data_IF_785120698620
#
_entry.id   IF_785120698620
#
_cell.length_a   1.000
_cell.length_b   1.000
_cell.length_c   1.000
_cell.angle_alpha   90.00
_cell.angle_beta   90.00
_cell.angle_gamma   90.00
#
_symmetry.space_group_name_H-M   'P 1'
#
loop_
_entity.id
_entity.type
_entity.pdbx_description
1 polymer ?
#
# COMPACT_ATOMS: atom_id res chain seq x y z
N UNK A 1 -7.06 -15.73 -17.56
CA UNK A 1 -6.28 -14.91 -18.35
C UNK A 1 -5.96 -15.69 -19.26
N UNK A 2 -5.70 -14.68 -20.90
CA UNK A 2 -5.25 -15.64 -22.00
C UNK A 2 -3.57 -15.49 -21.44
N UNK A 3 -2.75 -16.53 -21.79
CA UNK A 3 -1.23 -16.81 -21.58
C UNK A 3 -0.03 -15.30 -22.17
N UNK A 4 -0.72 -14.83 -23.54
CA UNK A 4 0.22 -13.91 -24.25
C UNK A 4 0.05 -12.39 -23.24
N UNK A 5 -1.68 -12.55 -22.28
CA UNK A 5 -1.48 -10.89 -21.07
C UNK A 5 -1.08 -11.86 -20.35
N UNK A 6 -0.67 -12.49 -19.42
CA UNK A 6 -0.36 -13.17 -18.54
C UNK A 6 1.52 -13.11 -18.50
N UNK A 7 1.87 -13.21 -19.49
CA UNK A 7 3.32 -13.12 -20.28
C UNK A 7 3.65 -11.23 -20.24
N UNK A 8 2.99 -10.34 -20.67
CA UNK A 8 3.14 -9.37 -20.36
C UNK A 8 3.46 -8.56 -19.40
N UNK A 9 2.06 -9.30 -18.80
CA UNK A 9 2.12 -8.80 -16.86
C UNK A 9 3.35 -9.15 -16.75
N UNK A 10 4.38 -10.19 -16.73
CA UNK A 10 5.43 -10.72 -16.37
C UNK A 10 6.50 -9.91 -16.69
N UNK A 11 6.61 -9.31 -17.26
CA UNK A 11 7.48 -8.36 -18.09
C UNK A 11 7.47 -7.28 -17.37
N UNK A 12 6.15 -6.56 -17.87
CA UNK A 12 5.99 -5.01 -16.90
C UNK A 12 6.52 -5.16 -15.09
N UNK A 13 6.32 -6.42 -14.76
CA UNK A 13 6.64 -6.97 -12.94
C UNK A 13 8.29 -6.59 -13.22
N UNK A 14 8.86 -7.29 -14.01
CA UNK A 14 10.37 -7.60 -14.01
C UNK A 14 11.40 -6.03 -14.04
N UNK A 15 10.62 -5.28 -15.37
CA UNK A 15 11.19 -4.07 -15.58
C UNK A 15 10.80 -2.78 -14.39
N UNK A 16 9.51 -3.52 -13.98
CA UNK A 16 9.06 -2.66 -12.85
C UNK A 16 10.09 -3.00 -11.16
N UNK A 17 10.64 -4.19 -11.07
CA UNK A 17 11.71 -4.83 -10.37
C UNK A 17 12.72 -3.90 -10.15
N UNK A 18 13.35 -4.12 -11.69
CA UNK A 18 14.46 -3.64 -11.75
C UNK A 18 14.54 -2.31 -11.49
N UNK A 19 13.46 -1.50 -11.45
CA UNK A 19 13.55 -0.07 -11.80
C UNK A 19 13.50 0.36 -9.95
N UNK A 20 12.97 -0.37 -9.15
CA UNK A 20 12.69 -0.46 -7.62
C UNK A 20 14.13 -1.16 -7.21
N UNK A 21 14.54 -2.06 -7.42
CA UNK A 21 16.20 -1.93 -6.97
C UNK A 21 17.05 -0.67 -7.47
N UNK A 22 16.62 -0.39 -8.43
CA UNK A 22 18.00 1.22 -9.04
C UNK A 22 17.65 2.10 -8.09
N UNK A 23 16.21 2.03 -7.69
CA UNK A 23 16.20 3.21 -6.76
C UNK A 23 16.04 2.52 -5.30
N UNK A 24 17.23 1.56 -4.91
CA UNK A 24 17.29 1.34 -3.39
C UNK A 24 16.65 0.57 -2.50
N UNK A 25 15.60 0.20 -3.56
CA UNK A 25 14.44 -0.99 -2.43
C UNK A 25 14.55 -2.02 -3.10
N UNK A 26 14.35 -3.33 -1.89
CA UNK A 26 14.30 -4.75 -2.36
C UNK A 26 12.87 -4.60 -2.90
N UNK A 27 12.98 -5.66 -4.30
CA UNK A 27 12.01 -6.00 -4.47
C UNK A 27 11.75 -8.05 -5.41
N UNK A 28 10.59 -8.11 -5.03
CA UNK A 28 9.85 -9.40 -5.25
C UNK A 28 9.02 -9.72 -5.77
N UNK A 29 9.13 -10.57 -7.12
CA UNK A 29 7.61 -11.31 -7.01
C UNK A 29 7.36 -12.85 -6.60
N UNK A 30 6.16 -13.16 -7.10
CA UNK A 30 5.52 -14.02 -5.94
C UNK A 30 4.17 -14.10 -7.15
N UNK A 31 3.81 -15.25 -7.41
CA UNK A 31 2.37 -15.87 -8.58
C UNK A 31 1.00 -15.69 -7.48
N UNK A 32 1.65 -15.89 -6.17
CA UNK A 32 -0.09 -15.83 -5.57
C UNK A 32 0.26 -15.36 -3.85
N UNK A 33 -1.43 -14.86 -3.64
CA UNK A 33 -0.91 -14.86 -2.29
C UNK A 33 -0.46 -15.62 -1.46
N UNK A 34 -0.65 -17.36 -1.20
CA UNK A 34 0.35 -17.90 -0.39
C UNK A 34 1.83 -17.58 -0.72
N UNK A 35 2.01 -17.65 -1.80
CA UNK A 35 3.51 -17.28 -1.78
C UNK A 35 3.80 -16.13 -0.99
N UNK A 36 3.01 -14.61 -1.16
CA UNK A 36 3.19 -13.58 -0.37
C UNK A 36 3.66 -13.91 0.99
N UNK A 37 2.73 -14.36 1.41
CA UNK A 37 2.52 -14.62 3.10
C UNK A 37 3.66 -15.27 3.47
N UNK A 38 4.07 -16.68 2.86
CA UNK A 38 5.25 -17.05 2.81
C UNK A 38 6.72 -16.34 3.18
N UNK A 39 6.25 -15.39 2.07
CA UNK A 39 7.76 -14.33 1.77
C UNK A 39 7.37 -13.51 2.81
N UNK A 40 6.19 -12.77 3.32
CA UNK A 40 6.22 -11.88 4.28
C UNK A 40 6.85 -12.75 5.54
N UNK A 41 6.41 -13.95 5.88
CA UNK A 41 6.63 -14.83 6.98
C UNK A 41 8.32 -14.73 7.50
N UNK A 42 9.34 -15.28 6.26
CA UNK A 42 10.99 -15.35 6.05
C UNK A 42 11.36 -13.91 6.57
N UNK A 43 10.58 -13.09 6.10
CA UNK A 43 10.98 -11.02 6.00
C UNK A 43 10.96 -10.39 7.34
N UNK A 44 10.18 -11.33 8.22
CA UNK A 44 9.97 -10.70 9.35
C UNK A 44 10.65 -11.54 10.42
N UNK A 45 11.97 -10.73 11.71
CA UNK A 45 12.49 -12.04 12.36
C UNK A 45 10.83 -12.12 13.49
N UNK A 46 11.36 -13.49 14.19
CA UNK A 46 10.51 -14.12 15.19
C UNK A 46 10.64 -13.01 16.70
N UNK A 47 9.28 -12.63 16.71
CA UNK A 47 8.98 -12.02 18.40
C UNK A 47 9.39 -10.63 18.21
N UNK A 48 9.52 -9.88 16.87
CA UNK A 48 9.47 -8.64 15.91
C UNK A 48 8.63 -7.78 16.53
N UNK A 49 8.16 -6.57 16.92
CA UNK A 49 7.32 -5.61 17.00
C UNK A 49 6.81 -5.48 15.74
N UNK A 50 5.24 -5.75 15.29
CA UNK A 50 4.93 -4.98 13.87
C UNK A 50 4.25 -4.49 14.24
N UNK A 51 3.82 -3.57 12.88
CA UNK A 51 3.05 -2.54 13.08
C UNK A 51 2.12 -2.64 11.50
N UNK A 52 1.04 -2.33 10.80
CA UNK A 52 0.56 -1.69 9.86
C UNK A 52 -0.28 -0.69 9.46
N UNK A 53 -0.30 -0.99 8.25
CA UNK A 53 -0.99 0.53 7.58
C UNK A 53 -2.14 0.27 6.99
N UNK A 54 -3.52 0.64 6.47
CA UNK A 54 -4.51 0.48 5.98
C UNK A 54 -4.41 0.23 4.71
N UNK A 55 -4.93 -1.50 4.57
CA UNK A 55 -4.33 -1.94 3.34
C UNK A 55 -5.73 -3.56 3.44
N UNK A 56 -6.45 -3.35 2.36
CA UNK A 56 -7.35 -4.49 1.81
C UNK A 56 -6.30 -5.60 1.11
N UNK A 57 -5.21 -5.17 0.70
CA UNK A 57 -4.43 -6.38 -0.01
C UNK A 57 -3.79 -6.94 1.33
N UNK A 58 -3.25 -6.83 2.39
CA UNK A 58 -2.43 -7.28 3.45
C UNK A 58 -3.93 -8.13 4.04
N UNK A 59 -5.49 -8.35 3.97
CA UNK A 59 -6.13 -9.13 4.75
C UNK A 59 -6.28 -9.95 3.53
N UNK A 60 -6.22 -9.84 2.02
CA UNK A 60 -6.70 -10.77 1.12
C UNK A 60 -5.67 -11.54 1.02
N UNK A 61 -4.41 -11.37 1.28
CA UNK A 61 -3.49 -12.10 1.56
C UNK A 61 -3.39 -12.81 2.80
N UNK A 62 -4.32 -12.87 3.58
CA UNK A 62 -3.66 -13.56 4.87
C UNK A 62 -2.94 -12.97 5.92
N UNK A 63 -2.59 -11.92 5.39
CA UNK A 63 -0.99 -11.62 6.01
C UNK A 63 -1.84 -10.87 7.51
N UNK A 64 -3.09 -10.06 7.89
CA UNK A 64 -3.77 -9.50 9.08
C UNK A 64 -4.04 -10.57 10.18
N UNK A 65 -4.43 -11.90 9.27
CA UNK A 65 -4.86 -13.39 9.99
C UNK A 65 -3.43 -14.21 10.94
N UNK A 66 -2.45 -13.67 10.06
CA UNK A 66 -0.85 -14.85 10.53
C UNK A 66 -0.43 -13.26 11.24
N UNK A 67 -0.47 -12.31 11.64
CA UNK A 67 0.03 -11.44 12.62
C UNK A 67 -0.80 -11.73 13.87
N UNK A 68 -2.04 -11.82 13.40
CA UNK A 68 -2.93 -12.17 14.83
C UNK A 68 -2.39 -13.21 15.66
N UNK A 69 -2.07 -14.91 15.01
CA UNK A 69 -1.93 -15.84 15.26
C UNK A 69 -0.89 -16.42 16.32
N UNK A 70 -0.21 -14.93 16.96
CA UNK A 70 0.64 -14.74 18.22
C UNK A 70 2.73 -14.94 17.96
N UNK A 71 2.69 -15.41 16.78
CA UNK A 71 3.99 -15.38 16.55
C UNK A 71 5.44 -14.11 16.46
N UNK A 72 4.22 -12.70 16.62
CA UNK A 72 4.94 -11.39 16.89
C UNK A 72 4.28 -10.82 17.67
N UNK A 73 4.93 -9.33 18.11
CA UNK A 73 4.24 -8.46 18.85
C UNK A 73 3.58 -7.49 17.75
N UNK A 74 2.18 -7.82 17.77
CA UNK A 74 1.77 -7.52 16.85
C UNK A 74 0.73 -5.85 17.05
N UNK A 75 1.05 -5.01 17.34
CA UNK A 75 0.61 -3.25 16.99
C UNK A 75 -0.69 -2.72 16.11
N UNK A 76 -1.79 -3.91 16.72
CA UNK A 76 -2.78 -4.33 16.36
C UNK A 76 -3.66 -3.09 16.29
N UNK A 77 -4.21 -2.61 14.95
CA UNK A 77 -5.16 -1.28 14.71
C UNK A 77 -6.10 -1.70 14.62
N UNK A 78 -6.76 -2.88 14.61
CA UNK A 78 -8.15 -3.96 13.90
C UNK A 78 -8.87 -4.41 15.11
N UNK A 79 -7.79 -3.73 16.45
CA UNK A 79 -9.01 -4.99 17.73
C UNK A 79 -10.09 -4.03 17.58
N UNK A 80 -11.66 -4.76 17.31
CA UNK A 80 -12.62 -4.36 17.82
C UNK A 80 -13.19 -2.79 18.98
N UNK A 81 -13.92 -2.32 18.89
CA UNK A 81 -13.84 -1.59 19.92
C UNK A 81 -13.12 -0.55 20.40
N UNK A 82 -11.65 -0.54 19.96
CA UNK A 82 -10.90 0.87 20.04
C UNK A 82 -11.65 2.01 19.82
N UNK A 83 -11.26 2.92 20.99
CA UNK A 83 -11.32 4.31 21.29
C UNK A 83 -10.57 4.57 20.21
N UNK A 84 -11.29 6.13 19.74
CA UNK A 84 -10.32 7.07 19.21
C UNK A 84 -8.95 7.42 19.79
N UNK A 85 -8.82 7.47 20.36
CA UNK A 85 -7.74 7.81 21.54
C UNK A 85 -6.62 6.31 20.93
N UNK A 86 -7.18 5.34 21.84
CA UNK A 86 -6.08 4.18 21.47
C UNK A 86 -6.19 3.78 20.10
N UNK A 87 -6.92 3.79 18.86
CA UNK A 87 -6.38 3.76 17.87
C UNK A 87 -5.41 4.87 17.61
N UNK A 88 -5.52 6.06 17.68
CA UNK A 88 -4.54 7.41 17.62
C UNK A 88 -3.23 6.72 18.60
N UNK A 89 -3.14 5.59 19.97
CA UNK A 89 -2.00 5.44 20.07
C UNK A 89 -0.92 4.15 19.25
N UNK A 90 -2.34 3.27 18.73
CA UNK A 90 -1.65 2.38 17.95
C UNK A 90 -0.61 3.14 16.19
N UNK A 91 -1.19 4.26 16.47
CA UNK A 91 -0.57 4.93 14.88
C UNK A 91 0.53 5.68 15.25
N UNK A 92 0.50 5.80 16.55
CA UNK A 92 1.78 6.66 17.24
C UNK A 92 3.20 5.77 17.65
N UNK A 93 2.73 4.55 18.33
CA UNK A 93 3.47 3.57 18.33
C UNK A 93 3.87 2.46 17.32
N UNK A 94 3.26 2.64 16.03
CA UNK A 94 3.81 1.84 14.86
C UNK A 94 5.10 2.70 14.37
N UNK A 95 5.48 3.60 14.54
CA UNK A 95 6.89 4.45 14.26
C UNK A 95 8.15 3.92 14.95
N UNK A 96 7.67 3.18 15.93
CA UNK A 96 9.07 2.54 16.95
C UNK A 96 8.56 0.97 16.66
N UNK A 97 7.61 0.22 15.86
CA UNK A 97 7.67 -1.17 15.44
C UNK A 97 8.79 -1.24 14.65
N UNK A 98 9.49 -2.65 14.79
CA UNK A 98 10.85 -3.35 14.04
C UNK A 98 10.16 -3.40 12.45
N UNK A 99 9.23 -3.77 12.29
CA UNK A 99 8.57 -3.77 10.52
C UNK A 99 6.86 -3.49 10.84
N UNK A 100 7.17 -2.63 9.92
CA UNK A 100 6.03 -1.89 9.36
C UNK A 100 5.38 -2.94 7.71
N UNK A 101 4.18 -3.02 7.96
CA UNK A 101 3.55 -3.71 6.32
C UNK A 101 2.49 -2.94 6.04
N UNK A 102 2.33 -3.16 4.54
CA UNK A 102 1.14 -1.80 4.34
C UNK A 102 1.29 -2.29 2.61
N UNK A 103 0.07 -1.95 1.79
CA UNK A 103 0.45 -1.82 0.34
C UNK A 103 0.66 -0.34 -0.14
N UNK A 104 0.60 -0.21 -1.60
CA UNK A 104 0.37 1.06 -1.75
C UNK A 104 -0.61 1.40 -3.01
N UNK A 105 -0.87 2.29 -3.32
CA UNK A 105 -1.36 2.65 -4.37
C UNK A 105 -1.77 2.32 -5.46
N UNK A 106 -0.33 2.75 -6.16
CA UNK A 106 0.29 2.55 -7.11
C UNK A 106 1.99 2.43 -6.81
N UNK A 107 2.06 1.42 -8.21
CA UNK A 107 3.74 1.66 -8.03
C UNK A 107 3.77 1.32 -9.96
N UNK A 108 4.72 2.74 -10.23
CA UNK A 108 5.40 2.94 -11.16
C UNK A 108 6.43 2.13 -11.79
N UNK A 109 6.08 1.91 -12.79
CA UNK A 109 6.92 0.86 -13.96
C UNK A 109 8.35 2.25 -13.68
N UNK A 110 8.74 2.94 -13.35
CA UNK A 110 9.86 3.64 -13.36
C UNK A 110 10.91 3.71 -11.35
N UNK A 111 9.59 2.48 -10.90
CA UNK A 111 10.10 2.22 -9.98
C UNK A 111 9.76 2.96 -8.79
N UNK A 112 8.77 4.15 -8.62
CA UNK A 112 8.26 5.08 -7.58
C UNK A 112 7.08 4.53 -7.06
N UNK A 113 6.95 4.84 -5.38
CA UNK A 113 5.71 4.11 -5.21
C UNK A 113 5.02 5.26 -4.97
N UNK A 114 3.39 5.94 -5.26
CA UNK A 114 2.46 6.52 -4.98
C UNK A 114 1.66 6.19 -4.00
N UNK A 115 1.47 7.17 -3.19
CA UNK A 115 0.78 6.39 -1.69
C UNK A 115 0.14 8.16 -1.35
N UNK A 116 -1.27 8.13 -0.90
CA UNK A 116 -2.29 8.74 -0.95
C UNK A 116 -2.82 8.98 0.71
N UNK A 117 -3.12 9.46 1.29
CA UNK A 117 -3.54 9.39 2.62
C UNK A 117 -4.32 10.31 2.88
N UNK A 118 -5.59 10.26 4.28
CA UNK A 118 -6.52 10.98 4.60
C UNK A 118 -5.51 11.61 5.90
N UNK A 119 -5.41 10.89 7.46
CA UNK A 119 -4.84 10.92 8.27
C UNK A 119 -3.32 10.73 8.36
N UNK A 120 -2.85 10.46 7.30
CA UNK A 120 -1.55 10.56 6.98
C UNK A 120 -0.67 9.66 8.00
N UNK A 121 -1.16 8.85 8.66
CA UNK A 121 -0.91 8.10 9.58
C UNK A 121 0.09 7.07 8.61
N UNK A 122 -0.27 6.11 7.75
CA UNK A 122 0.69 5.34 7.06
C UNK A 122 1.89 5.75 6.03
N UNK A 123 1.23 6.92 5.41
CA UNK A 123 2.55 7.68 4.54
C UNK A 123 3.71 8.24 5.69
N UNK A 124 3.40 8.64 6.80
CA UNK A 124 4.54 8.59 7.71
C UNK A 124 5.23 8.15 8.54
N UNK A 125 4.61 6.64 8.59
CA UNK A 125 5.36 5.41 8.93
C UNK A 125 6.15 5.28 8.25
N UNK A 126 5.73 5.26 6.43
CA UNK A 126 6.81 4.69 5.19
C UNK A 126 8.08 5.68 5.09
N UNK A 127 7.71 7.30 5.39
CA UNK A 127 8.19 8.33 5.04
C UNK A 127 9.55 8.26 5.75
N UNK A 128 9.62 7.95 7.25
CA UNK A 128 10.49 7.96 8.62
C UNK A 128 10.46 6.48 9.83
N UNK A 129 9.07 6.17 9.91
CA UNK A 129 9.00 5.55 10.95
C UNK A 129 10.27 4.27 11.40
N UNK A 130 9.28 2.99 10.94
CA UNK A 130 9.93 1.18 10.86
C UNK A 130 11.25 0.95 10.16
N UNK A 131 12.27 0.65 10.97
CA UNK A 131 13.86 0.85 9.79
C UNK A 131 13.46 -0.54 8.84
N UNK A 132 12.04 -0.69 8.73
CA UNK A 132 12.06 -2.47 7.83
C UNK A 132 10.70 -1.92 7.13
N UNK A 133 10.24 -1.44 6.01
CA UNK A 133 8.94 -1.31 5.73
C UNK A 133 8.03 -2.22 4.76
N UNK A 134 7.51 -3.64 4.81
CA UNK A 134 7.31 -4.35 3.68
C UNK A 134 5.54 -3.86 2.94
N UNK A 135 6.07 -4.00 1.69
CA UNK A 135 4.88 -3.72 0.89
C UNK A 135 4.24 -4.35 -0.04
N UNK A 136 3.28 -5.37 0.40
CA UNK A 136 2.34 -6.13 -0.08
C UNK A 136 1.73 -5.71 -1.24
N UNK A 137 1.86 -6.01 -2.93
CA UNK A 137 0.77 -4.92 -3.90
C UNK A 137 0.93 -6.30 -5.17
N UNK A 138 -0.87 -6.30 -5.27
CA UNK A 138 -1.06 -7.08 -6.42
C UNK A 138 -0.67 -6.09 -7.82
N UNK A 139 -0.51 -6.61 -8.20
CA UNK A 139 -0.02 -6.53 -10.47
C UNK A 139 -1.10 -5.51 -11.12
N UNK A 140 -1.79 -5.57 -10.61
CA UNK A 140 -3.46 -4.66 -10.54
C UNK A 140 -2.81 -3.14 -10.66
N UNK A 141 -1.81 -3.16 -9.87
CA UNK A 141 -1.48 -1.48 -9.20
C UNK A 141 -0.12 -1.18 -9.62
N UNK A 142 0.49 -1.74 -10.84
CA UNK A 142 1.75 -1.91 -11.59
C UNK A 142 1.20 -0.57 -12.64
N UNK A 143 1.44 0.85 -12.83
CA UNK A 143 0.79 1.77 -13.63
C UNK A 143 2.30 2.14 -14.51
N UNK A 144 1.90 2.66 -15.75
CA UNK A 144 3.29 3.28 -16.29
C UNK A 144 4.42 3.93 -15.83
N UNK A 145 3.37 5.20 -15.21
CA UNK A 145 4.45 6.74 -14.98
C UNK A 145 3.48 7.12 -14.03
N UNK A 146 3.85 7.86 -12.90
CA UNK A 146 3.28 8.95 -11.69
C UNK A 146 1.94 9.71 -12.56
N UNK A 147 1.33 9.92 -13.52
CA UNK A 147 0.44 10.82 -14.36
C UNK A 147 -0.48 9.61 -14.06
N UNK A 148 -0.28 8.29 -14.53
CA UNK A 148 -1.10 7.17 -14.42
C UNK A 148 -1.58 6.74 -13.15
N UNK A 149 -0.48 6.61 -12.20
CA UNK A 149 -0.81 6.24 -10.60
C UNK A 149 -1.82 7.56 -10.20
N UNK A 150 -1.47 8.96 -10.56
CA UNK A 150 -2.89 9.78 -10.36
C UNK A 150 -3.68 9.55 -11.00
N UNK A 151 -4.33 8.72 -12.15
CA UNK A 151 -5.31 8.33 -12.74
C UNK A 151 -5.74 7.41 -12.18
N UNK A 152 -4.97 6.59 -11.70
CA UNK A 152 -5.33 5.18 -11.17
C UNK A 152 -5.59 5.54 -9.74
N UNK A 153 -5.15 6.36 -8.77
CA UNK A 153 -6.66 6.49 -7.48
C UNK A 153 -7.25 7.17 -7.58
N UNK A 154 -7.55 8.22 -8.51
CA UNK A 154 -9.04 8.62 -8.76
C UNK A 154 -9.81 8.57 -9.82
N UNK A 155 -9.58 6.62 -10.46
CA UNK A 155 -10.32 5.72 -10.73
C UNK A 155 -10.66 4.67 -10.42
N UNK A 156 -9.78 4.70 -9.06
CA UNK A 156 -9.93 3.27 -8.72
C UNK A 156 -9.37 3.33 -7.12
N UNK A 157 -8.52 3.80 -6.57
CA UNK A 157 -8.04 3.38 -5.36
C UNK A 157 -9.10 4.30 -4.63
N UNK A 158 -9.19 5.35 -4.59
CA UNK A 158 -10.15 6.57 -3.71
C UNK A 158 -11.22 6.19 -3.97
N UNK A 159 -12.09 6.12 -5.50
CA UNK A 159 -13.16 5.24 -4.95
C UNK A 159 -13.64 4.35 -4.21
N UNK A 160 -13.19 3.17 -4.63
CA UNK A 160 -13.31 1.73 -3.62
C UNK A 160 -13.09 1.58 -2.74
N UNK A 161 -11.93 2.63 -1.72
CA UNK A 161 -11.65 2.99 -0.44
C UNK A 161 -12.79 4.06 0.04
N UNK A 162 -12.84 4.93 -0.61
CA UNK A 162 -14.22 5.42 0.12
C UNK A 162 -15.63 5.05 0.10
N UNK A 163 -16.30 3.96 -0.83
CA UNK A 163 -17.12 3.23 -1.14
C UNK A 163 -17.01 2.15 0.76
N UNK A 164 -15.78 1.80 0.60
CA UNK A 164 -15.37 0.57 1.64
C UNK A 164 -15.54 1.45 3.12
N UNK A 165 -14.92 2.27 3.43
CA UNK A 165 -15.06 3.02 4.21
C UNK A 165 -16.30 3.98 4.83
N UNK A 166 -17.27 3.26 4.04
CA UNK A 166 -18.80 4.44 4.11
C UNK A 166 -18.54 5.87 3.87
N UNK A 167 -17.56 6.80 2.99
CA UNK A 167 -17.05 8.20 3.36
C UNK A 167 -18.41 8.98 2.02
N UNK A 168 -18.82 9.53 2.87
CA UNK A 168 -19.62 10.86 1.95
C UNK A 168 -19.45 11.79 1.05
N UNK A 169 -18.50 11.67 -0.29
CA UNK A 169 -17.72 12.00 -0.94
C UNK A 169 -18.46 11.68 -2.66
N UNK A 170 -18.30 12.79 -3.32
CA UNK A 170 -18.81 12.22 -4.88
C UNK A 170 -17.75 10.92 -5.37
N UNK A 171 -16.73 10.78 -4.65
CA UNK A 171 -16.08 9.47 -5.71
C UNK A 171 -16.89 7.73 -5.68
N UNK A 172 -17.05 8.19 -3.77
CA UNK A 172 -18.07 7.04 -3.57
C UNK A 172 -19.38 6.91 -4.22
N UNK A 173 -20.02 7.65 -4.56
CA UNK A 173 -21.19 7.85 -5.28
C UNK A 173 -20.76 7.62 -6.85
N UNK A 174 -20.06 8.36 -7.38
CA UNK A 174 -20.12 8.52 -9.03
C UNK A 174 -19.14 7.35 -9.22
N UNK A 175 -18.32 6.50 -8.72
CA UNK A 175 -17.34 5.48 -8.89
C UNK A 175 -15.98 5.95 -9.92
N UNK A 176 -15.74 7.77 -9.52
CA UNK A 176 -14.64 8.04 -10.46
C UNK A 176 -14.47 9.73 -9.40
N UNK A 177 -13.06 10.28 -8.99
CA UNK A 177 -12.80 11.39 -8.64
C UNK A 177 -13.56 12.77 -9.72
N UNK A 178 -13.97 13.01 -8.85
CA UNK A 178 -14.43 14.91 -9.66
C UNK A 178 -13.34 15.76 -10.17
N UNK A 179 -12.36 15.50 -9.41
CA UNK A 179 -10.68 15.89 -10.26
C UNK A 179 -10.23 15.09 -11.14
N UNK A 180 -10.63 14.13 -11.71
CA UNK A 180 -10.21 13.32 -12.88
C UNK A 180 -9.46 14.23 -14.06
N UNK A 181 -10.49 15.18 -14.49
CA UNK A 181 -9.96 15.85 -15.61
C UNK A 181 -9.06 16.73 -15.34
N UNK A 182 -8.50 17.04 -14.01
CA UNK A 182 -7.52 17.86 -13.20
C UNK A 182 -6.65 17.39 -13.38
N UNK A 183 -5.53 18.60 -14.13
CA UNK A 183 -4.04 18.64 -14.35
C UNK A 183 -2.91 18.47 -12.76
N UNK A 184 -4.15 18.63 -11.88
CA UNK A 184 -3.54 18.78 -10.47
C UNK A 184 -3.75 17.71 -9.94
N UNK A 185 -2.60 16.66 -8.92
CA UNK A 185 -2.61 15.51 -8.50
C UNK A 185 -3.37 15.83 -7.25
N UNK A 186 -3.50 17.06 -6.54
CA UNK A 186 -4.25 17.16 -5.50
C UNK A 186 -5.73 17.92 -5.52
N UNK A 187 -6.43 18.07 -6.72
CA UNK A 187 -7.49 18.12 -7.16
C UNK A 187 -8.40 16.89 -6.54
N UNK A 188 -9.67 17.51 -5.73
CA UNK A 188 -10.58 16.07 -5.59
C UNK A 188 -12.04 17.74 -5.05
N UNK A 189 -12.30 17.01 -3.95
CA UNK A 189 -13.48 17.31 -3.88
C UNK A 189 -13.39 18.47 -1.98
N UNK A 190 -14.03 19.12 -2.18
CA UNK A 190 -13.69 19.67 -0.40
C UNK A 190 -14.69 19.10 0.34
N UNK A 191 -15.23 17.88 0.66
CA UNK A 191 -16.40 17.10 1.66
C UNK A 191 -15.22 16.99 2.83
N UNK A 192 -15.96 17.21 3.87
CA UNK A 192 -15.35 16.79 5.18
C UNK A 192 -15.09 15.32 5.54
N UNK A 193 -15.54 14.35 4.40
CA UNK A 193 -15.24 13.31 4.60
C UNK A 193 -14.07 12.51 3.78
N UNK A 194 -13.12 13.38 3.06
CA UNK A 194 -12.45 13.10 1.90
C UNK A 194 -11.37 12.76 2.81
N UNK A 195 -11.16 11.41 2.07
CA UNK A 195 -9.74 10.61 2.49
C UNK A 195 -7.88 10.75 1.42
N UNK A 196 -8.25 11.61 0.85
CA UNK A 196 -7.09 12.05 -0.22
C UNK A 196 -6.11 13.24 0.12
N UNK A 197 -5.70 13.33 1.61
CA UNK A 197 -5.83 14.94 1.59
C UNK A 197 -3.83 15.07 1.53
N UNK A 198 -3.10 14.16 2.02
CA UNK A 198 -1.63 13.84 1.60
C UNK A 198 -1.20 12.82 0.48
N UNK A 199 -0.25 13.14 -0.33
CA UNK A 199 0.29 12.80 -1.52
C UNK A 199 1.44 12.21 -1.29
N UNK A 200 2.02 11.27 -1.78
CA UNK A 200 3.91 11.09 -1.02
C UNK A 200 4.10 10.00 -2.09
N UNK A 201 5.18 10.72 -2.68
CA UNK A 201 5.96 9.71 -3.86
C UNK A 201 7.38 9.20 -3.04
N UNK A 202 7.40 7.65 -3.23
CA UNK A 202 8.49 7.33 -2.54
C UNK A 202 9.78 7.08 -4.23
N UNK A 203 10.12 8.42 -3.94
CA UNK A 203 11.35 7.63 -5.36
C UNK A 203 12.36 6.96 -4.48
N UNK A 204 13.39 7.58 -5.28
CA UNK A 204 15.19 6.74 -4.79
C UNK A 204 15.24 6.78 -2.86
N UNK A 205 15.48 5.61 -2.49
CA UNK A 205 15.70 5.89 -0.84
C UNK A 205 17.03 6.12 -0.47
N UNK A 206 16.85 6.86 0.65
CA UNK A 206 18.64 7.08 0.98
C UNK A 206 19.11 5.70 1.55
N UNK A 207 18.18 4.60 2.39
CA UNK A 207 18.81 3.32 3.40
C UNK A 207 18.28 2.38 2.69
N UNK A 208 19.51 1.86 1.58
CA UNK A 208 18.97 1.01 0.90
C UNK A 208 18.38 -0.27 1.58
N UNK A 209 17.19 -1.26 0.51
CA UNK A 209 16.51 -2.43 1.58
C UNK A 209 16.05 -1.71 2.50
N UNK A 210 15.30 -0.81 3.31
CA UNK A 210 14.58 -0.52 4.27
C UNK A 210 13.49 -1.04 3.55
N UNK A 211 12.58 -0.33 2.36
CA UNK A 211 11.78 -0.63 1.88
C UNK A 211 11.57 -1.73 0.67
N UNK A 212 11.00 -3.13 1.07
CA UNK A 212 10.81 -4.68 0.42
C UNK A 212 9.29 -4.01 -0.35
N UNK A 213 9.42 -4.11 -1.76
CA UNK A 213 7.94 -4.89 -2.48
C UNK A 213 7.71 -6.07 -2.56
N UNK A 214 6.96 -6.63 -2.60
CA UNK A 214 6.55 -7.96 -2.60
C UNK A 214 5.23 -7.70 -3.55
N UNK A 215 5.23 -8.01 -5.16
CA UNK A 215 4.49 -7.87 -6.13
C UNK A 215 4.34 -9.38 -6.27
N UNK A 216 2.87 -9.53 -6.17
CA UNK A 216 2.21 -10.61 -6.67
C UNK A 216 0.80 -10.72 -7.53
N UNK A 217 1.30 -11.83 -8.36
CA UNK A 217 0.56 -12.04 -9.79
C UNK A 217 -1.27 -11.76 -9.69
N UNK A 218 -1.69 -11.74 -8.77
CA UNK A 218 -3.01 -11.43 -8.40
C UNK A 218 -3.23 -10.13 -8.39
N UNK A 219 -5.03 -9.68 -8.90
CA UNK A 219 -5.25 -8.32 -8.85
C UNK A 219 -5.78 -8.32 -7.49
N UNK A 220 -5.40 -7.40 -6.43
CA UNK A 220 -5.40 -7.67 -5.09
C UNK A 220 -5.89 -5.98 -4.55
N UNK A 221 -6.20 -5.58 -3.75
CA UNK A 221 -7.17 -4.31 -3.16
C UNK A 221 -7.34 -3.48 -4.31
N UNK A 222 -7.31 -2.04 -4.12
CA UNK A 222 -7.56 -1.57 -4.66
C UNK A 222 -6.21 -0.32 -4.56
#
# INVERSE_FOLDING_TARGET
MNVARQKVIEMQIEKTIENLKKNNMDAYFVHNSDQALELVCSLIPQGASVAVGGSETLFETGVIDMLKKGKYRFIDRYVPDLSAEEKRRAFIDSFSADVYLTSSNAVTMNGELYNVDGNSNRVAAICYGPKSVIMVVGCNKIVPDINSAIEYVKRVSAPSNAVRLNCDTYCAAAGVCQGIASDRMTAGCSSYARICCNYVVSARQREPGRIKVIIVGENLGF
#
